data_IF_772887324618
#
_entry.id   IF_772887324618
#
_cell.length_a   1.000
_cell.length_b   1.000
_cell.length_c   1.000
_cell.angle_alpha   90.00
_cell.angle_beta   90.00
_cell.angle_gamma   90.00
#
_symmetry.space_group_name_H-M   'P 1'
#
loop_
_entity.id
_entity.type
_entity.pdbx_description
1 polymer ?
#
# COMPACT_ATOMS: atom_id res chain seq x y z
N UNK A 1 0.09 -0.17 -25.49
CA UNK A 1 -0.40 -0.70 -24.48
C UNK A 1 -1.48 -2.16 -25.33
N UNK A 2 -2.19 -2.78 -24.78
CA UNK A 2 -2.94 -3.95 -25.81
C UNK A 2 -3.87 -3.98 -24.94
N UNK A 3 -5.53 -3.58 -25.70
CA UNK A 3 -6.68 -3.59 -25.12
C UNK A 3 -7.38 -4.99 -25.57
N UNK A 4 -7.73 -6.04 -24.74
CA UNK A 4 -8.36 -7.86 -25.15
C UNK A 4 -9.57 -7.28 -24.49
N UNK A 5 -10.57 -7.73 -25.42
CA UNK A 5 -11.90 -8.04 -24.74
C UNK A 5 -12.67 -9.04 -25.76
N UNK A 6 -13.60 -9.75 -24.33
CA UNK A 6 -14.10 -11.06 -25.10
C UNK A 6 -15.05 -10.09 -25.17
N UNK A 7 -15.92 -9.32 -25.33
CA UNK A 7 -17.15 -8.16 -25.77
C UNK A 7 -17.26 -6.85 -26.33
N UNK A 8 -17.62 -6.28 -26.68
CA UNK A 8 -17.61 -4.74 -26.89
C UNK A 8 -18.30 -4.48 -25.68
N UNK A 9 -17.94 -4.65 -24.42
CA UNK A 9 -18.47 -3.51 -23.24
C UNK A 9 -18.73 -2.34 -23.18
N UNK A 10 -19.32 -1.66 -22.42
CA UNK A 10 -19.16 -0.48 -22.04
C UNK A 10 -17.90 0.42 -21.87
N UNK A 11 -17.44 -0.41 -20.78
CA UNK A 11 -16.24 -0.31 -20.43
C UNK A 11 -14.77 0.05 -21.24
N UNK A 12 -15.06 -1.40 -21.86
CA UNK A 12 -14.40 -1.33 -23.08
C UNK A 12 -13.95 -0.15 -24.18
N UNK A 13 -15.47 0.05 -24.56
CA UNK A 13 -15.87 0.89 -25.23
C UNK A 13 -15.43 2.48 -25.00
N UNK A 14 -15.46 3.01 -23.71
CA UNK A 14 -15.48 4.53 -23.09
C UNK A 14 -13.84 4.04 -23.19
N UNK A 15 -12.82 3.14 -22.09
CA UNK A 15 -11.49 3.08 -22.56
C UNK A 15 -10.83 2.82 -23.46
N UNK A 16 -11.53 2.02 -24.59
CA UNK A 16 -10.61 2.23 -26.04
C UNK A 16 -10.76 3.84 -26.43
N UNK A 17 -11.51 4.57 -26.83
CA UNK A 17 -12.15 5.89 -27.09
C UNK A 17 -11.40 6.76 -26.02
N UNK A 18 -10.89 6.73 -24.65
CA UNK A 18 -9.72 7.35 -23.93
C UNK A 18 -8.11 7.12 -24.63
N UNK A 19 -8.10 6.14 -24.43
CA UNK A 19 -6.63 5.48 -24.97
C UNK A 19 -6.20 6.10 -26.27
N UNK A 20 -7.36 5.77 -27.17
CA UNK A 20 -6.91 6.11 -28.57
C UNK A 20 -6.54 7.72 -28.86
N UNK A 21 -7.09 8.51 -28.04
CA UNK A 21 -7.27 10.26 -27.95
C UNK A 21 -5.98 10.53 -27.01
N UNK A 22 -5.56 9.88 -26.43
CA UNK A 22 -3.78 10.22 -25.52
C UNK A 22 -3.07 9.82 -26.54
N UNK A 23 -2.52 11.19 -26.84
CA UNK A 23 -1.06 11.05 -27.77
C UNK A 23 0.16 10.65 -27.36
N UNK A 24 0.26 10.10 -26.32
CA UNK A 24 1.47 9.51 -25.17
C UNK A 24 0.86 7.41 -24.86
N UNK A 25 -0.44 7.52 -25.80
CA UNK A 25 -0.29 6.07 -25.79
C UNK A 25 -0.72 5.30 -27.17
N UNK A 26 0.35 4.52 -27.78
CA UNK A 26 0.27 3.65 -29.03
C UNK A 26 -1.21 2.40 -28.05
N UNK A 27 -2.07 2.33 -28.67
CA UNK A 27 -3.25 1.27 -28.52
C UNK A 27 -3.76 0.38 -29.57
N UNK A 28 -3.04 -1.10 -29.28
CA UNK A 28 -3.73 -2.19 -30.10
C UNK A 28 -4.80 -2.59 -29.32
N UNK A 29 -5.83 -3.50 -30.24
CA UNK A 29 -7.13 -3.68 -29.87
C UNK A 29 -7.32 -5.42 -30.50
N UNK A 30 -7.46 -6.03 -29.24
CA UNK A 30 -7.78 -7.75 -29.82
C UNK A 30 -9.35 -7.86 -29.22
N UNK A 31 -10.12 -8.11 -30.01
CA UNK A 31 -11.41 -8.33 -29.58
C UNK A 31 -12.40 -9.61 -30.25
N UNK A 32 -12.17 -10.33 -29.35
CA UNK A 32 -12.43 -11.51 -29.61
C UNK A 32 -13.87 -12.19 -30.53
N UNK A 33 -15.09 -11.16 -30.03
CA UNK A 33 -15.94 -11.37 -30.12
C UNK A 33 -15.99 -10.88 -31.95
N UNK A 34 -14.95 -9.68 -32.40
CA UNK A 34 -14.99 -8.92 -33.62
C UNK A 34 -14.99 -10.01 -34.52
N UNK A 35 -15.64 -9.42 -35.74
CA UNK A 35 -15.62 -10.01 -36.66
C UNK A 35 -14.59 -9.44 -37.95
N UNK A 36 -14.24 -10.39 -39.06
CA UNK A 36 -12.93 -9.66 -40.34
C UNK A 36 -14.13 -8.40 -40.61
N UNK A 37 -12.84 -7.80 -40.70
CA UNK A 37 -13.95 -5.92 -41.23
C UNK A 37 -14.37 -5.40 -40.21
N UNK A 38 -14.10 -5.21 -39.18
CA UNK A 38 -14.27 -4.44 -38.08
C UNK A 38 -13.59 -3.09 -37.86
N UNK A 39 -14.22 -1.96 -38.19
CA UNK A 39 -13.26 -0.58 -37.90
C UNK A 39 -13.78 -0.31 -36.08
N UNK A 40 -12.68 0.21 -35.82
CA UNK A 40 -12.46 0.43 -34.32
C UNK A 40 -11.19 1.52 -33.66
N UNK A 41 -11.39 1.95 -33.22
CA UNK A 41 -10.28 3.48 -32.85
C UNK A 41 -9.17 2.89 -32.05
N UNK A 42 -8.26 2.50 -32.63
CA UNK A 42 -7.14 1.81 -32.43
C UNK A 42 -6.06 2.21 -33.80
N UNK A 43 -4.79 2.09 -32.81
CA UNK A 43 -3.51 2.17 -33.74
C UNK A 43 -3.40 0.47 -34.99
N UNK A 44 -3.38 -0.56 -34.39
CA UNK A 44 -3.80 -1.48 -34.55
C UNK A 44 -4.78 -2.31 -34.34
N UNK A 45 -5.71 -3.11 -35.41
CA UNK A 45 -6.52 -4.01 -34.64
C UNK A 45 -5.69 -5.56 -34.97
N UNK A 46 -5.73 -6.12 -34.24
CA UNK A 46 -5.17 -7.54 -33.83
C UNK A 46 -5.98 -8.79 -34.35
N UNK A 47 -6.34 -9.40 -34.96
CA UNK A 47 -6.64 -10.28 -35.70
C UNK A 47 -6.68 -11.62 -34.24
N UNK A 48 -4.79 -12.26 -34.11
CA UNK A 48 -4.95 -12.75 -32.99
C UNK A 48 -3.94 -12.53 -32.00
N UNK A 49 -3.65 -12.91 -30.75
CA UNK A 49 -2.67 -12.31 -29.91
C UNK A 49 -1.32 -12.38 -29.89
N UNK A 50 -0.12 -11.73 -29.62
CA UNK A 50 0.91 -12.11 -29.89
C UNK A 50 1.49 -13.56 -29.72
N UNK A 51 2.55 -13.72 -30.39
CA UNK A 51 2.82 -15.39 -30.38
C UNK A 51 4.47 -15.61 -29.75
N UNK A 52 5.10 -14.32 -30.19
CA UNK A 52 6.53 -14.24 -29.96
C UNK A 52 6.74 -13.12 -29.08
N UNK A 53 7.80 -13.56 -27.93
CA UNK A 53 8.56 -13.16 -27.45
C UNK A 53 8.41 -10.80 -27.91
N UNK A 54 8.91 -10.98 -28.75
CA UNK A 54 9.77 -9.83 -29.19
C UNK A 54 8.04 -9.15 -29.59
N UNK A 55 6.72 -9.48 -30.30
CA UNK A 55 5.54 -8.84 -30.44
C UNK A 55 4.89 -8.61 -28.75
N UNK A 56 4.88 -9.67 -27.70
CA UNK A 56 4.56 -9.06 -26.68
C UNK A 56 5.66 -8.21 -25.66
N UNK A 57 6.88 -7.98 -26.38
CA UNK A 57 8.07 -6.97 -25.83
C UNK A 57 7.34 -5.79 -25.85
N UNK A 58 6.52 -5.45 -26.66
CA UNK A 58 6.19 -4.17 -27.51
C UNK A 58 4.88 -3.59 -26.59
N UNK A 59 4.55 -4.25 -25.72
CA UNK A 59 3.51 -3.69 -24.71
C UNK A 59 3.86 -3.55 -23.33
N UNK A 60 3.83 -2.63 -22.70
CA UNK A 60 3.80 -2.42 -21.54
C UNK A 60 2.57 -2.71 -20.57
N UNK A 61 1.83 -2.93 -21.05
CA UNK A 61 0.37 -2.96 -20.39
C UNK A 61 -0.39 -3.89 -21.12
N UNK A 62 -1.24 -5.07 -20.48
CA UNK A 62 -2.66 -5.54 -21.34
C UNK A 62 -3.61 -5.55 -20.13
N UNK A 63 -4.56 -5.00 -20.93
CA UNK A 63 -5.71 -4.68 -20.38
C UNK A 63 -6.99 -5.84 -20.26
N UNK A 64 -7.18 -6.69 -19.80
CA UNK A 64 -8.22 -7.46 -20.61
C UNK A 64 -9.70 -7.43 -19.79
N UNK A 65 -10.51 -7.27 -20.36
CA UNK A 65 -12.36 -7.08 -20.33
C UNK A 65 -12.95 -8.70 -20.98
N UNK A 66 -13.23 -10.08 -19.89
CA UNK A 66 -14.17 -10.86 -19.68
C UNK A 66 -12.97 -11.09 -20.91
N UNK A 67 -12.20 -11.58 -21.00
CA UNK A 67 -11.26 -12.40 -22.26
C UNK A 67 -12.02 -13.72 -22.20
N UNK A 68 -12.26 -14.62 -23.24
CA UNK A 68 -12.13 -15.99 -23.22
C UNK A 68 -10.59 -16.35 -23.53
N UNK A 69 -10.20 -17.07 -22.57
CA UNK A 69 -8.80 -17.28 -22.05
C UNK A 69 -8.50 -19.01 -22.73
N UNK A 70 -10.03 -19.39 -23.22
CA UNK A 70 -9.74 -20.55 -23.78
C UNK A 70 -9.58 -20.47 -25.16
N UNK A 71 -9.81 -19.43 -26.12
CA UNK A 71 -8.99 -19.36 -27.46
C UNK A 71 -7.46 -19.17 -27.56
N UNK A 72 -6.72 -19.27 -26.63
CA UNK A 72 -5.25 -19.34 -26.79
C UNK A 72 -4.81 -20.21 -26.21
N UNK A 73 -3.65 -20.59 -27.55
CA UNK A 73 -2.62 -21.98 -27.15
C UNK A 73 -1.82 -21.93 -26.58
N UNK A 74 -1.48 -22.63 -25.63
CA UNK A 74 -0.79 -23.13 -24.52
C UNK A 74 0.63 -22.10 -24.31
N UNK A 75 1.12 -21.90 -25.63
CA UNK A 75 2.31 -21.20 -25.69
C UNK A 75 2.03 -19.84 -25.97
N UNK A 76 1.06 -19.26 -25.95
CA UNK A 76 0.81 -17.52 -25.72
C UNK A 76 0.04 -17.43 -24.25
N UNK A 77 -0.59 -18.51 -23.21
CA UNK A 77 -0.56 -18.38 -22.20
C UNK A 77 0.54 -18.34 -21.36
N UNK A 78 1.72 -19.42 -21.84
CA UNK A 78 2.78 -19.50 -21.47
C UNK A 78 3.43 -18.00 -21.36
N UNK A 79 3.38 -17.58 -22.41
CA UNK A 79 3.98 -16.25 -23.15
C UNK A 79 3.57 -14.92 -22.43
N UNK A 80 2.36 -14.82 -21.93
CA UNK A 80 1.95 -13.76 -21.12
C UNK A 80 2.14 -14.14 -19.92
N UNK A 81 1.88 -15.36 -18.98
CA UNK A 81 2.46 -15.34 -17.78
C UNK A 81 3.95 -14.88 -17.82
N UNK A 82 5.03 -15.73 -18.49
CA UNK A 82 6.06 -15.08 -18.45
C UNK A 82 6.52 -13.59 -18.66
N UNK A 83 5.48 -12.99 -19.53
CA UNK A 83 6.18 -11.30 -19.91
C UNK A 83 5.39 -10.68 -18.92
N UNK A 84 4.40 -11.13 -17.74
CA UNK A 84 3.77 -10.60 -16.68
C UNK A 84 4.76 -10.58 -15.43
N UNK A 85 5.39 -12.17 -15.23
CA UNK A 85 6.09 -12.83 -14.05
C UNK A 85 8.05 -11.96 -14.36
N UNK A 86 8.22 -12.09 -15.90
CA UNK A 86 9.80 -12.00 -15.95
C UNK A 86 10.43 -11.09 -16.71
N UNK A 87 9.16 -9.93 -16.98
CA UNK A 87 9.29 -9.15 -18.33
C UNK A 87 8.70 -7.53 -17.61
N UNK A 88 7.95 -7.96 -16.50
CA UNK A 88 7.45 -6.53 -15.30
C UNK A 88 6.44 -6.10 -16.28
N UNK A 89 5.59 -7.11 -16.87
CA UNK A 89 4.70 -6.64 -17.81
C UNK A 89 3.30 -6.39 -16.90
N UNK A 90 2.67 -5.33 -16.98
CA UNK A 90 1.26 -4.58 -16.35
C UNK A 90 -0.13 -5.49 -17.08
N UNK A 91 -0.94 -5.99 -15.90
CA UNK A 91 -2.17 -6.82 -16.53
C UNK A 91 -3.12 -6.56 -15.09
N UNK A 92 -4.17 -5.66 -16.45
CA UNK A 92 -5.27 -5.22 -15.45
C UNK A 92 -6.37 -6.79 -15.90
N UNK A 93 -7.43 -7.23 -15.33
CA UNK A 93 -7.93 -8.16 -15.60
C UNK A 93 -8.99 -7.79 -15.10
N UNK A 94 -10.65 -7.65 -15.82
CA UNK A 94 -11.42 -6.95 -15.20
C UNK A 94 -12.54 -8.26 -16.09
N UNK A 95 -13.23 -8.94 -14.85
CA UNK A 95 -14.64 -9.93 -14.59
C UNK A 95 -15.71 -9.19 -15.38
N UNK A 96 -15.93 -10.43 -16.23
CA UNK A 96 -17.57 -10.18 -16.63
C UNK A 96 -18.06 -11.65 -16.76
N UNK A 97 -19.79 -11.40 -17.03
CA UNK A 97 -20.75 -12.34 -16.78
C UNK A 97 -20.92 -13.55 -17.42
N UNK A 98 -19.51 -13.53 -19.07
CA UNK A 98 -19.62 -13.90 -20.61
C UNK A 98 -18.88 -15.26 -20.22
N UNK A 99 -17.40 -14.66 -20.22
CA UNK A 99 -16.60 -16.10 -19.87
C UNK A 99 -15.99 -16.45 -18.93
N UNK A 100 -15.72 -15.36 -18.11
CA UNK A 100 -15.46 -15.52 -16.31
C UNK A 100 -16.77 -16.04 -16.36
N UNK A 101 -18.08 -15.93 -15.84
CA UNK A 101 -19.20 -16.12 -15.47
C UNK A 101 -19.65 -17.56 -16.41
N UNK A 102 -19.49 -18.26 -16.83
CA UNK A 102 -19.57 -19.60 -17.29
C UNK A 102 -19.18 -20.59 -16.20
N UNK A 103 -19.90 -21.21 -15.55
CA UNK A 103 -19.78 -22.39 -14.37
C UNK A 103 -19.29 -24.00 -14.86
N UNK A 104 -20.27 -23.85 -16.22
CA UNK A 104 -19.86 -25.60 -16.56
C UNK A 104 -18.83 -25.54 -17.60
N UNK A 105 -18.54 -24.57 -18.35
CA UNK A 105 -17.52 -24.99 -19.73
C UNK A 105 -16.34 -23.62 -19.42
N UNK A 106 -16.74 -22.70 -18.92
CA UNK A 106 -15.55 -21.53 -18.37
C UNK A 106 -14.20 -22.16 -18.37
N UNK A 107 -12.85 -21.16 -18.56
CA UNK A 107 -11.85 -21.04 -18.80
C UNK A 107 -11.17 -21.44 -17.06
N UNK A 108 -12.04 -21.12 -16.10
CA UNK A 108 -11.84 -20.86 -14.58
C UNK A 108 -11.81 -22.31 -13.95
N UNK A 109 -12.84 -23.38 -15.12
CA UNK A 109 -12.12 -24.81 -14.71
C UNK A 109 -11.82 -25.78 -15.28
N UNK A 110 -11.14 -25.08 -16.79
CA UNK A 110 -10.34 -26.01 -16.89
C UNK A 110 -9.13 -25.96 -16.72
N UNK A 111 -8.25 -27.34 -16.75
CA UNK A 111 -7.06 -27.50 -16.33
C UNK A 111 -6.16 -26.66 -16.99
N UNK A 112 -6.59 -26.46 -18.09
CA UNK A 112 -4.86 -25.91 -19.25
C UNK A 112 -4.64 -24.41 -18.62
N UNK A 113 -6.13 -24.17 -17.98
CA UNK A 113 -5.79 -22.36 -17.83
C UNK A 113 -5.12 -21.98 -16.23
N UNK A 114 -4.62 -22.93 -15.62
CA UNK A 114 -3.53 -23.20 -14.21
C UNK A 114 -2.91 -21.69 -13.86
N UNK A 115 -1.84 -21.48 -15.26
CA UNK A 115 -1.20 -20.38 -15.20
C UNK A 115 -2.11 -18.98 -15.33
N UNK A 116 -3.05 -18.79 -16.34
CA UNK A 116 -4.00 -17.85 -16.46
C UNK A 116 -4.54 -17.51 -14.89
N UNK A 117 -4.86 -18.88 -14.39
CA UNK A 117 -5.92 -18.62 -12.78
C UNK A 117 -4.77 -17.87 -11.61
N UNK A 118 -3.30 -18.19 -11.87
CA UNK A 118 -2.16 -17.76 -11.52
C UNK A 118 -1.85 -16.30 -10.86
N UNK A 119 -2.22 -15.64 -12.19
CA UNK A 119 -1.78 -14.21 -12.68
C UNK A 119 -2.50 -13.90 -11.93
N UNK A 120 -4.36 -14.09 -11.41
CA UNK A 120 -5.44 -13.36 -10.95
C UNK A 120 -5.05 -13.08 -8.87
N UNK A 121 -5.36 -11.98 -8.97
CA UNK A 121 -5.01 -11.63 -7.41
C UNK A 121 -5.85 -12.32 -6.62
N UNK A 122 -6.72 -13.36 -7.02
CA UNK A 122 -7.62 -13.83 -6.25
C UNK A 122 -7.73 -15.45 -6.73
N UNK A 123 -8.46 -16.20 -5.92
CA UNK A 123 -9.00 -17.43 -6.04
C UNK A 123 -10.03 -17.72 -6.38
N UNK A 124 -10.59 -18.99 -7.44
CA UNK A 124 -11.51 -19.12 -7.90
C UNK A 124 -12.34 -20.10 -7.04
N UNK A 125 -13.35 -20.63 -7.13
CA UNK A 125 -14.27 -21.64 -7.20
C UNK A 125 -14.27 -22.87 -8.06
N UNK A 126 -13.34 -23.75 -7.71
CA UNK A 126 -13.49 -24.91 -8.70
C UNK A 126 -14.64 -26.31 -8.70
N UNK A 127 -15.34 -25.60 -7.51
CA UNK A 127 -16.39 -27.20 -7.13
C UNK A 127 -17.68 -26.02 -7.79
N UNK A 128 -18.53 -27.16 -8.34
CA UNK A 128 -19.94 -26.79 -8.16
C UNK A 128 -20.93 -26.70 -7.05
N UNK A 129 -20.97 -25.73 -6.62
CA UNK A 129 -21.21 -24.68 -5.79
C UNK A 129 -22.76 -23.99 -6.81
N UNK A 130 -23.99 -24.19 -6.80
CA UNK A 130 -24.97 -24.05 -6.97
C UNK A 130 -24.92 -22.38 -8.17
N UNK A 131 -25.33 -22.68 -9.01
CA UNK A 131 -25.48 -21.42 -10.22
C UNK A 131 -24.34 -20.02 -9.13
N UNK A 132 -23.12 -20.26 -9.80
CA UNK A 132 -21.93 -19.03 -9.74
C UNK A 132 -22.57 -18.27 -10.82
N UNK A 133 -23.85 -18.00 -11.24
CA UNK A 133 -24.02 -16.62 -11.96
C UNK A 133 -23.37 -15.31 -11.34
N UNK A 134 -22.95 -14.78 -12.19
CA UNK A 134 -22.71 -13.27 -11.70
C UNK A 134 -23.05 -12.50 -10.61
N UNK A 135 -23.12 -12.08 -9.42
CA UNK A 135 -24.26 -11.20 -8.61
C UNK A 135 -24.53 -10.54 -9.64
N UNK A 136 -25.74 -9.92 -10.15
CA UNK A 136 -26.05 -8.59 -10.22
C UNK A 136 -27.55 -8.35 -9.53
N UNK A 137 -27.07 -6.66 -8.85
CA UNK A 137 -28.34 -6.31 -7.78
C UNK A 137 -29.25 -5.25 -8.60
N UNK A 138 -30.25 -5.22 -8.28
CA UNK A 138 -31.21 -4.14 -8.94
C UNK A 138 -30.71 -2.76 -8.71
N UNK A 139 -30.02 -2.85 -7.15
CA UNK A 139 -29.80 -1.08 -6.95
C UNK A 139 -28.56 -1.54 -6.98
N UNK A 140 -27.86 -0.13 -7.02
CA UNK A 140 -26.01 -0.03 -6.97
C UNK A 140 -25.80 0.07 -5.42
N UNK A 141 -24.46 -0.41 -5.22
CA UNK A 141 -24.01 -0.37 -4.33
C UNK A 141 -22.57 0.51 -4.44
N UNK A 142 -22.20 0.87 -3.31
CA UNK A 142 -20.68 1.92 -3.31
C UNK A 142 -19.73 0.35 -2.84
N UNK A 143 -18.56 1.31 -3.44
CA UNK A 143 -17.22 -0.07 -3.02
C UNK A 143 -16.92 0.18 -1.49
N UNK A 144 -16.81 -0.73 -0.78
CA UNK A 144 -16.16 -0.27 0.51
C UNK A 144 -14.36 -0.42 0.54
N UNK A 145 -13.86 0.54 1.00
CA UNK A 145 -12.41 0.33 0.51
C UNK A 145 -11.40 -0.27 1.49
N UNK A 146 -10.83 -0.62 1.38
CA UNK A 146 -10.04 -1.67 2.67
C UNK A 146 -9.18 -0.05 2.94
N UNK A 147 -8.44 -0.32 4.14
CA UNK A 147 -6.96 0.87 4.51
C UNK A 147 -6.17 0.95 3.45
N UNK A 148 -5.55 -0.09 2.41
CA UNK A 148 -4.46 -0.15 1.53
C UNK A 148 -5.13 0.20 0.50
N UNK A 149 -6.39 -0.14 0.09
CA UNK A 149 -7.12 0.59 -0.66
C UNK A 149 -7.41 2.47 -0.56
N UNK A 150 -7.73 2.73 0.67
CA UNK A 150 -7.90 4.18 0.60
C UNK A 150 -6.49 4.89 0.46
N UNK A 151 -5.38 4.47 1.03
CA UNK A 151 -4.29 4.55 0.62
C UNK A 151 -3.59 4.44 -0.62
N UNK A 152 -4.09 3.68 -1.52
CA UNK A 152 -3.51 3.53 -2.74
C UNK A 152 -4.05 4.63 -3.64
N UNK A 153 -2.71 5.83 -4.04
CA UNK A 153 -3.10 6.63 -5.14
C UNK A 153 -3.59 6.64 -6.44
N UNK A 154 -2.75 5.02 -6.72
CA UNK A 154 -3.40 4.80 -8.48
C UNK A 154 -4.76 4.30 -7.97
N UNK A 155 -5.41 3.81 -6.96
CA UNK A 155 -6.86 4.06 -7.09
C UNK A 155 -7.64 5.49 -6.38
N UNK A 156 -7.18 6.57 -6.85
CA UNK A 156 -7.64 8.21 -5.98
C UNK A 156 -8.29 8.59 -7.23
N UNK A 157 -9.64 9.23 -7.04
CA UNK A 157 -10.53 10.16 -8.29
C UNK A 157 -9.65 11.65 -8.27
N UNK A 158 -9.33 11.70 -7.39
CA UNK A 158 -8.68 13.42 -7.11
C UNK A 158 -7.27 13.17 -6.27
N UNK A 159 -6.73 14.22 -6.11
CA UNK A 159 -5.20 14.65 -5.70
C UNK A 159 -4.73 14.34 -4.87
N UNK A 160 -5.92 14.20 -4.04
CA UNK A 160 -5.75 14.22 -2.20
C UNK A 160 -6.46 13.04 -1.61
N UNK A 161 -6.07 12.15 -0.77
CA UNK A 161 -7.10 11.27 -0.25
C UNK A 161 -8.55 11.87 0.19
N UNK A 162 -8.31 13.18 0.67
CA UNK A 162 -9.85 13.60 1.74
C UNK A 162 -10.75 13.87 0.17
N UNK A 163 -10.62 14.68 -0.92
CA UNK A 163 -11.22 14.38 -1.75
C UNK A 163 -11.34 13.48 -3.03
N UNK A 164 -10.40 12.76 -2.66
CA UNK A 164 -11.12 11.32 -3.47
C UNK A 164 -11.86 10.01 -2.49
N UNK A 165 -11.79 10.53 -1.36
CA UNK A 165 -12.86 9.94 -0.63
C UNK A 165 -14.07 10.32 -1.26
N UNK A 166 -14.19 11.71 -1.16
CA UNK A 166 -15.55 12.52 -1.21
C UNK A 166 -15.49 11.72 -2.45
N UNK A 167 -15.09 12.00 -3.56
CA UNK A 167 -15.31 11.58 -5.26
C UNK A 167 -16.35 10.22 -5.31
N UNK A 168 -15.43 9.25 -4.24
CA UNK A 168 -15.55 7.53 -4.26
C UNK A 168 -16.91 7.59 -3.26
N UNK A 169 -17.65 8.64 -2.56
CA UNK A 169 -18.94 8.65 -1.58
C UNK A 169 -20.15 9.34 -2.40
N UNK A 170 -19.65 10.15 -4.11
CA UNK A 170 -20.27 10.65 -4.45
C UNK A 170 -20.77 9.75 -5.94
N UNK A 171 -19.61 8.72 -6.13
CA UNK A 171 -20.22 7.36 -6.90
C UNK A 171 -21.58 6.33 -6.18
N UNK A 172 -22.38 6.73 -6.76
CA UNK A 172 -23.42 5.48 -6.05
C UNK A 172 -22.94 4.13 -6.16
N UNK A 173 -22.15 3.83 -6.57
CA UNK A 173 -22.07 2.18 -6.96
C UNK A 173 -21.73 1.86 -7.86
N UNK A 174 -21.59 0.25 -8.01
CA UNK A 174 -21.61 -0.63 -8.66
C UNK A 174 -23.06 -1.82 -8.75
N UNK A 175 -23.44 -2.89 -9.29
CA UNK A 175 -24.53 -3.98 -9.39
C UNK A 175 -23.88 -4.82 -9.26
N UNK A 176 -22.87 -4.90 -10.10
CA UNK A 176 -22.38 -6.62 -10.19
C UNK A 176 -21.00 -6.76 -9.35
N UNK A 177 -20.85 -7.75 -9.20
CA UNK A 177 -19.16 -8.61 -8.97
C UNK A 177 -18.80 -10.18 -8.98
N UNK A 178 -17.96 -10.24 -9.47
CA UNK A 178 -17.50 -11.96 -9.67
C UNK A 178 -17.45 -12.29 -8.29
N UNK A 179 -17.78 -13.60 -8.15
CA UNK A 179 -17.99 -14.88 -7.04
C UNK A 179 -16.61 -15.36 -6.79
N UNK A 180 -15.36 -15.01 -5.80
CA UNK A 180 -13.91 -15.47 -6.12
C UNK A 180 -14.46 -15.85 -4.92
N UNK A 181 -13.74 -17.22 -4.50
CA UNK A 181 -13.67 -17.63 -2.76
C UNK A 181 -12.15 -16.98 -2.24
N UNK A 182 -11.69 -16.16 -2.32
CA UNK A 182 -11.05 -15.05 -1.50
C UNK A 182 -9.82 -13.93 -2.45
N UNK A 183 -9.14 -13.71 -1.52
CA UNK A 183 -7.78 -12.92 -2.41
C UNK A 183 -6.62 -14.12 -2.05
N UNK A 184 -5.76 -14.14 -2.85
CA UNK A 184 -4.61 -14.90 -2.84
C UNK A 184 -3.16 -14.57 -1.40
N UNK A 185 -2.77 -15.57 -1.28
CA UNK A 185 -1.68 -14.92 -0.15
C UNK A 185 -0.98 -13.82 -0.97
N UNK A 186 -0.68 -12.57 -0.75
CA UNK A 186 0.32 -12.07 -0.88
C UNK A 186 -0.52 -10.72 -2.24
N UNK A 187 -1.86 -10.66 -2.14
CA UNK A 187 -2.61 -10.23 -2.96
C UNK A 187 -3.07 -9.20 -1.65
N UNK A 188 -3.38 -7.59 -2.20
CA UNK A 188 -3.78 -6.59 -1.42
C UNK A 188 -5.15 -6.28 -1.90
N UNK A 189 -5.92 -6.48 -1.18
CA UNK A 189 -7.43 -5.95 -1.38
C UNK A 189 -7.90 -4.49 -1.47
N UNK A 190 -7.97 -4.07 -2.71
CA UNK A 190 -8.43 -2.58 -2.55
C UNK A 190 -9.80 -2.24 -1.80
N UNK A 191 -10.67 -2.55 -2.50
CA UNK A 191 -12.60 -2.85 -2.23
C UNK A 191 -12.70 -3.80 -2.39
N UNK A 192 -13.94 -4.01 -1.69
CA UNK A 192 -15.21 -4.96 -1.31
C UNK A 192 -16.48 -4.37 -2.04
N UNK A 193 -17.49 -5.37 -2.21
CA UNK A 193 -18.63 -5.28 -2.68
C UNK A 193 -19.18 -5.11 -1.62
N UNK A 194 -20.13 -4.36 -1.10
CA UNK A 194 -20.55 -3.65 -0.13
C UNK A 194 -22.23 -3.83 0.36
N UNK A 195 -23.00 -4.79 -0.23
CA UNK A 195 -24.16 -5.22 -0.67
C UNK A 195 -24.54 -6.18 0.19
N UNK A 196 -25.27 -5.84 1.77
CA UNK A 196 -25.50 -7.08 3.07
C UNK A 196 -25.99 -7.80 2.28
N UNK A 197 -26.81 -8.00 1.87
CA UNK A 197 -27.43 -9.21 1.05
C UNK A 197 -26.42 -10.23 0.81
N UNK A 198 -24.99 -9.99 0.30
CA UNK A 198 -24.10 -10.61 -0.03
C UNK A 198 -22.85 -10.98 1.15
N UNK A 199 -22.45 -11.73 1.78
CA UNK A 199 -21.27 -12.06 2.39
C UNK A 199 -21.85 -11.17 3.90
N UNK A 200 -21.31 -11.65 4.85
CA UNK A 200 -21.09 -10.95 6.21
C UNK A 200 -19.67 -9.98 6.01
N UNK A 201 -20.21 -8.90 7.15
CA UNK A 201 -19.09 -7.56 7.37
C UNK A 201 -17.85 -8.06 7.22
N UNK A 202 -17.25 -9.03 8.03
CA UNK A 202 -16.08 -9.45 7.13
C UNK A 202 -15.49 -10.54 6.49
N UNK A 203 -16.35 -10.40 5.66
CA UNK A 203 -16.22 -11.49 4.35
C UNK A 203 -16.95 -11.27 3.06
N UNK A 204 -16.88 -9.89 3.16
CA UNK A 204 -17.50 -9.10 1.91
C UNK A 204 -16.63 -9.68 0.47
N UNK A 205 -16.95 -9.55 -0.57
CA UNK A 205 -16.69 -10.33 -1.82
C UNK A 205 -15.63 -9.27 -2.18
N UNK A 206 -14.85 -9.52 -2.70
CA UNK A 206 -13.46 -9.14 -3.24
C UNK A 206 -14.39 -7.99 -4.74
N UNK A 207 -14.14 -7.14 -4.71
CA UNK A 207 -13.93 -6.20 -5.99
C UNK A 207 -12.86 -5.76 -6.73
N UNK A 208 -11.91 -5.41 -6.08
CA UNK A 208 -10.70 -5.11 -6.75
C UNK A 208 -9.75 -5.36 -5.59
N UNK A 209 -8.84 -5.99 -6.26
CA UNK A 209 -7.26 -6.34 -5.73
C UNK A 209 -6.13 -6.30 -6.74
N UNK A 210 -4.98 -6.25 -5.91
CA UNK A 210 -3.71 -6.19 -6.95
C UNK A 210 -3.16 -7.03 -6.04
N UNK A 211 -1.59 -7.51 -6.79
CA UNK A 211 -0.65 -8.20 -6.20
C UNK A 211 0.27 -8.17 -7.37
N UNK A 212 1.63 -8.30 -6.76
CA UNK A 212 3.28 -8.39 -7.80
C UNK A 212 3.01 -9.90 -8.28
N UNK A 213 3.31 -9.94 -9.18
CA UNK A 213 3.83 -11.32 -9.78
C UNK A 213 4.63 -11.34 -10.90
N UNK A 214 5.63 -12.11 -9.85
CA UNK A 214 7.78 -11.90 -10.30
C UNK A 214 7.04 -10.61 -10.31
N UNK A 215 7.61 -9.86 -11.28
CA UNK A 215 8.21 -8.63 -11.60
C UNK A 215 6.88 -7.65 -11.93
N UNK A 216 5.80 -8.14 -12.31
CA UNK A 216 5.38 -7.39 -13.19
C UNK A 216 3.54 -7.12 -12.06
N UNK A 217 2.99 -6.41 -11.96
CA UNK A 217 1.77 -6.04 -11.81
C UNK A 217 0.24 -6.44 -12.06
N UNK A 218 -0.21 -7.28 -11.16
CA UNK A 218 -1.80 -7.59 -11.81
C UNK A 218 -3.14 -6.78 -10.89
N UNK A 219 -3.65 -6.28 -11.37
CA UNK A 219 -4.95 -5.92 -10.76
C UNK A 219 -6.42 -6.36 -11.74
N UNK A 220 -7.29 -6.87 -10.24
CA UNK A 220 -8.30 -7.26 -10.25
C UNK A 220 -9.63 -6.36 -10.23
N UNK A 221 -10.20 -6.39 -11.46
CA UNK A 221 -11.65 -5.55 -10.97
C UNK A 221 -12.37 -6.85 -11.21
N UNK A 222 -13.66 -6.57 -10.02
CA UNK A 222 -14.69 -7.90 -10.00
C UNK A 222 -16.06 -7.44 -10.70
N UNK A 223 -16.14 -6.12 -11.81
CA UNK A 223 -17.20 -6.45 -12.73
C UNK A 223 -16.63 -5.05 -13.13
N UNK A 224 -17.22 -4.97 -15.09
CA UNK A 224 -16.90 -3.87 -15.92
C UNK A 224 -17.99 -2.92 -15.52
N UNK A 225 -17.70 -2.18 -14.59
CA UNK A 225 -18.69 -1.05 -13.95
C UNK A 225 -18.47 0.25 -13.81
N UNK A 226 -17.20 0.14 -13.89
CA UNK A 226 -16.36 1.90 -13.63
C UNK A 226 -16.83 2.76 -14.74
N UNK A 227 -16.81 2.40 -15.52
CA UNK A 227 -17.78 3.63 -16.47
C UNK A 227 -19.17 4.62 -16.17
N UNK A 228 -19.14 3.82 -14.97
CA UNK A 228 -20.66 4.69 -14.18
C UNK A 228 -20.09 5.96 -13.63
N UNK A 229 -18.80 6.21 -13.26
CA UNK A 229 -18.09 6.92 -12.63
C UNK A 229 -18.70 8.29 -13.50
N UNK A 230 -18.22 8.88 -14.39
CA UNK A 230 -19.16 9.30 -15.46
C UNK A 230 -20.12 10.35 -15.01
N UNK A 231 -20.90 9.44 -14.52
CA UNK A 231 -22.03 9.77 -13.99
C UNK A 231 -22.26 11.01 -13.03
N UNK A 232 -21.13 11.10 -12.09
CA UNK A 232 -20.48 11.65 -10.83
C UNK A 232 -19.59 12.76 -11.21
N UNK A 233 -18.97 11.96 -12.09
CA UNK A 233 -17.78 13.28 -12.91
C UNK A 233 -17.19 12.36 -13.73
N UNK A 234 -17.42 13.49 -15.10
CA UNK A 234 -16.45 12.85 -16.71
C UNK A 234 -14.92 11.99 -16.32
N UNK A 235 -14.61 13.34 -15.86
CA UNK A 235 -13.23 13.02 -15.40
C UNK A 235 -12.63 11.77 -14.72
N UNK A 236 -13.66 11.49 -13.67
CA UNK A 236 -13.06 10.28 -12.45
C UNK A 236 -13.14 9.13 -13.60
N UNK A 237 -13.67 8.63 -14.59
CA UNK A 237 -13.14 7.39 -15.13
C UNK A 237 -11.89 7.50 -15.93
N UNK A 238 -11.63 8.85 -16.70
CA UNK A 238 -10.15 8.82 -17.00
C UNK A 238 -9.07 8.74 -15.99
N UNK A 239 -9.11 9.59 -14.87
CA UNK A 239 -8.28 9.49 -13.71
C UNK A 239 -8.00 8.55 -13.16
N UNK A 240 -8.79 7.52 -13.19
CA UNK A 240 -9.04 5.94 -12.44
C UNK A 240 -7.85 5.27 -13.42
N UNK A 241 -8.39 5.44 -14.80
CA UNK A 241 -8.10 4.27 -15.83
C UNK A 241 -6.72 4.59 -15.88
N UNK A 242 -6.18 6.07 -16.34
CA UNK A 242 -4.80 6.62 -16.21
C UNK A 242 -3.86 6.23 -15.34
N UNK A 243 -4.39 6.43 -13.72
CA UNK A 243 -3.66 6.08 -13.11
C UNK A 243 -3.16 4.58 -12.64
N UNK A 244 -4.21 4.15 -12.93
CA UNK A 244 -4.27 2.40 -12.72
C UNK A 244 -3.28 1.54 -14.02
N UNK A 245 -3.56 2.20 -15.15
CA UNK A 245 -2.45 1.77 -16.33
C UNK A 245 -0.97 2.32 -15.56
N UNK A 246 -0.93 3.29 -15.66
CA UNK A 246 0.56 4.01 -15.36
C UNK A 246 0.95 3.66 -14.33
N UNK A 247 0.11 2.71 -12.94
CA UNK A 247 0.54 2.53 -11.75
C UNK A 247 1.10 0.80 -12.40
N UNK A 248 -0.15 -0.28 -13.04
CA UNK A 248 0.61 -1.30 -13.44
C UNK A 248 1.73 -1.27 -14.07
N UNK A 249 1.73 -0.58 -15.52
CA UNK A 249 3.15 -0.50 -16.11
C UNK A 249 4.21 -0.04 -15.95
N UNK A 250 4.45 0.56 -14.60
CA UNK A 250 5.31 0.70 -13.53
C UNK A 250 6.65 -0.05 -13.86
N UNK A 251 6.44 -1.52 -13.66
CA UNK A 251 7.26 -2.87 -13.63
C UNK A 251 8.42 -2.68 -15.51
N UNK A 252 7.59 -2.46 -16.31
CA UNK A 252 8.63 -1.87 -17.64
C UNK A 252 9.33 -1.16 -17.49
N UNK A 253 8.00 0.26 -17.44
CA UNK A 253 8.66 1.42 -17.45
C UNK A 253 10.45 2.08 -16.35
N UNK A 254 10.06 1.59 -15.08
CA UNK A 254 11.44 1.73 -14.37
C UNK A 254 12.21 0.44 -14.32
N UNK A 255 12.35 -0.51 -15.55
CA UNK A 255 13.76 -1.59 -15.95
C UNK A 255 14.61 -0.03 -15.76
N UNK A 256 15.06 0.51 -14.31
CA UNK A 256 16.86 1.38 -14.62
C UNK A 256 17.72 0.32 -15.25
N UNK A 257 17.84 -0.66 -15.35
CA UNK A 257 18.62 -1.43 -15.96
C UNK A 257 18.29 -2.74 -17.05
N UNK A 258 18.90 -3.06 -17.96
CA UNK A 258 18.33 -4.59 -18.53
C UNK A 258 18.59 -5.82 -17.27
N UNK A 259 19.09 -5.22 -16.22
CA UNK A 259 19.71 -6.65 -15.59
C UNK A 259 18.98 -6.48 -14.31
N UNK A 260 17.85 -5.90 -14.38
CA UNK A 260 16.98 -5.88 -12.90
C UNK A 260 16.00 -5.07 -13.31
N UNK A 261 15.11 -5.38 -12.27
CA UNK A 261 13.75 -4.29 -11.70
C UNK A 261 13.73 -4.16 -9.88
N UNK A 262 13.46 -3.08 -9.68
CA UNK A 262 13.50 -2.55 -8.41
C UNK A 262 11.92 -2.17 -7.91
N UNK A 263 11.18 -2.69 -7.19
CA UNK A 263 9.97 -3.26 -6.70
C UNK A 263 9.21 -2.60 -5.84
N UNK A 264 7.93 -1.90 -5.48
CA UNK A 264 7.62 -1.26 -3.82
C UNK A 264 6.31 -1.32 -4.51
N UNK A 265 5.23 -1.49 -3.37
CA UNK A 265 4.05 -1.82 -3.44
C UNK A 265 2.69 -0.12 -3.58
N UNK A 266 3.48 0.90 -2.64
CA UNK A 266 3.40 1.65 -3.41
C UNK A 266 4.47 3.22 -3.57
N UNK A 267 4.12 4.29 -3.80
CA UNK A 267 5.42 5.46 -3.92
C UNK A 267 5.38 6.44 -2.54
N UNK A 268 3.95 6.19 -1.90
CA UNK A 268 3.96 7.26 -0.90
C UNK A 268 3.09 6.45 0.18
N UNK A 269 4.00 6.35 1.89
CA UNK A 269 3.32 5.48 2.72
C UNK A 269 3.56 6.94 3.59
N UNK A 270 2.70 6.31 4.83
CA UNK A 270 2.38 6.63 5.88
C UNK A 270 3.17 6.24 7.26
N UNK A 271 4.07 7.22 8.05
CA UNK A 271 4.74 6.98 9.15
C UNK A 271 4.38 5.42 10.24
N UNK A 272 5.34 4.85 10.14
CA UNK A 272 4.87 3.08 10.81
C UNK A 272 4.49 2.15 9.53
N UNK A 273 4.79 2.62 8.69
CA UNK A 273 3.83 1.61 6.94
C UNK A 273 5.33 0.82 7.64
N UNK A 274 4.46 -0.76 6.71
CA UNK A 274 5.83 -1.54 6.13
C UNK A 274 5.71 -1.36 4.65
N UNK A 275 6.79 -1.09 4.13
CA UNK A 275 7.30 -1.07 2.87
C UNK A 275 7.67 -2.54 2.02
N UNK A 276 7.08 -3.09 1.06
CA UNK A 276 7.11 -4.69 0.42
C UNK A 276 8.36 -3.92 -0.79
N UNK A 277 9.43 -4.76 -0.68
CA UNK A 277 9.65 -4.83 -1.39
C UNK A 277 10.02 -6.16 -2.19
N UNK A 278 10.17 -5.90 -4.03
CA UNK A 278 10.58 -7.17 -4.65
C UNK A 278 11.74 -6.51 -5.67
N UNK A 279 12.28 -7.41 -6.08
CA UNK A 279 13.36 -7.08 -6.85
C UNK A 279 13.78 -8.65 -7.92
N UNK A 280 13.68 -8.49 -9.42
CA UNK A 280 14.17 -9.28 -10.40
C UNK A 280 15.48 -8.97 -10.32
N UNK A 281 16.34 -9.88 -10.59
CA UNK A 281 17.69 -9.67 -10.85
C UNK A 281 18.22 -10.48 -11.74
N UNK A 282 18.50 -10.19 -12.81
CA UNK A 282 19.86 -10.99 -13.94
C UNK A 282 21.00 -11.18 -13.87
N UNK A 283 22.08 -11.93 -14.28
CA UNK A 283 23.45 -11.84 -14.43
C UNK A 283 24.20 -11.34 -15.54
N UNK A 284 25.36 -11.57 -15.43
CA UNK A 284 26.17 -10.62 -17.06
C UNK A 284 25.78 -11.19 -18.00
N UNK A 285 24.86 -12.44 -18.23
CA UNK A 285 24.44 -13.26 -19.27
C UNK A 285 22.70 -12.88 -19.69
N UNK A 286 21.89 -12.40 -18.64
CA UNK A 286 20.67 -12.02 -18.40
C UNK A 286 19.67 -13.14 -18.23
N UNK A 287 20.76 -14.42 -17.57
CA UNK A 287 20.08 -15.42 -16.69
C UNK A 287 19.77 -14.84 -15.52
N UNK A 288 18.31 -15.59 -14.87
CA UNK A 288 18.10 -15.03 -13.61
C UNK A 288 19.47 -15.42 -12.73
N UNK A 289 19.39 -14.55 -11.58
CA UNK A 289 20.62 -14.14 -10.73
C UNK A 289 20.33 -15.44 -9.68
N UNK A 290 20.71 -16.85 -9.48
CA UNK A 290 20.84 -17.49 -8.38
C UNK A 290 22.03 -17.23 -7.22
N UNK A 291 21.54 -16.28 -6.39
CA UNK A 291 21.86 -16.22 -4.73
C UNK A 291 20.71 -16.47 -3.83
N UNK A 292 21.37 -16.67 -2.87
CA UNK A 292 20.74 -16.81 -1.56
C UNK A 292 19.56 -15.42 -0.94
N UNK A 293 20.42 -14.65 -0.93
CA UNK A 293 19.84 -13.14 -0.63
C UNK A 293 20.52 -12.33 -1.53
N UNK A 294 19.82 -11.03 -1.59
CA UNK A 294 20.99 -9.66 -1.89
C UNK A 294 20.76 -8.23 -1.25
N UNK A 295 21.43 -7.49 -0.75
CA UNK A 295 21.77 -6.47 0.24
C UNK A 295 20.76 -4.85 -0.73
N UNK A 296 20.25 -4.87 0.25
CA UNK A 296 19.49 -3.30 -0.49
C UNK A 296 19.77 -2.36 0.48
N UNK A 297 20.50 -1.39 0.21
CA UNK A 297 20.82 0.23 0.65
C UNK A 297 19.39 0.99 0.65
N UNK A 298 18.79 1.34 2.19
CA UNK A 298 18.02 2.34 2.16
C UNK A 298 18.64 3.63 2.64
N UNK A 299 18.69 4.53 1.96
CA UNK A 299 18.90 5.77 2.32
C UNK A 299 17.65 6.17 3.12
N UNK A 300 17.85 6.98 4.22
CA UNK A 300 16.85 7.54 5.23
C UNK A 300 16.64 8.66 4.89
N UNK A 301 15.82 9.70 5.20
CA UNK A 301 15.77 11.04 5.48
C UNK A 301 16.92 11.96 6.04
N UNK A 302 17.28 11.15 7.53
CA UNK A 302 18.05 12.04 8.24
C UNK A 302 19.91 11.64 7.13
N UNK A 303 19.70 10.89 6.48
CA UNK A 303 20.67 10.90 5.61
C UNK A 303 21.45 9.36 6.20
N UNK A 304 20.92 8.57 6.67
CA UNK A 304 21.09 7.02 7.65
C UNK A 304 21.05 6.29 6.41
N UNK A 305 21.83 5.54 6.49
CA UNK A 305 21.65 4.27 5.51
C UNK A 305 21.87 2.66 6.00
N UNK A 306 20.52 2.20 5.83
CA UNK A 306 20.03 1.32 6.49
C UNK A 306 20.31 0.14 5.25
N UNK A 307 20.96 -1.31 5.71
CA UNK A 307 20.99 -2.20 5.02
C UNK A 307 19.84 -3.28 5.24
N UNK A 308 19.02 -3.43 4.21
CA UNK A 308 18.09 -4.44 4.20
C UNK A 308 18.21 -5.65 3.61
N UNK A 309 18.18 -7.23 3.46
CA UNK A 309 18.46 -7.94 3.57
C UNK A 309 17.36 -8.97 2.41
N UNK A 310 17.33 -9.03 1.31
CA UNK A 310 15.94 -9.28 0.71
C UNK A 310 16.42 -10.78 0.32
N UNK A 311 15.47 -11.67 0.53
CA UNK A 311 15.25 -13.21 0.44
C UNK A 311 14.91 -13.56 -0.65
N UNK A 312 16.15 -14.92 -1.31
CA UNK A 312 15.24 -15.43 -2.55
C UNK A 312 13.83 -16.08 -2.64
N UNK A 313 13.05 -15.76 -3.62
CA UNK A 313 11.88 -16.24 -3.27
C UNK A 313 12.17 -18.28 -3.91
N UNK A 314 11.77 -18.96 -3.20
CA UNK A 314 11.77 -20.31 -3.86
C UNK A 314 10.92 -20.69 -5.00
N UNK A 315 9.79 -19.59 -5.12
CA UNK A 315 8.89 -20.25 -6.01
C UNK A 315 9.47 -19.49 -7.45
N UNK A 316 10.29 -18.85 -7.65
CA UNK A 316 11.09 -18.17 -8.55
C UNK A 316 12.39 -17.79 -9.01
N UNK A 317 13.60 -18.19 -9.40
CA UNK A 317 14.65 -18.21 -9.95
C UNK A 317 14.71 -16.05 -10.18
N UNK A 318 16.30 -15.77 -9.60
CA UNK A 318 16.28 -14.13 -9.74
C UNK A 318 15.63 -13.52 -9.26
N UNK A 319 14.59 -13.90 -8.47
CA UNK A 319 13.79 -13.03 -7.46
C UNK A 319 13.50 -12.99 -6.07
N UNK A 320 13.87 -11.60 -5.56
CA UNK A 320 13.91 -11.49 -4.07
C UNK A 320 13.20 -10.56 -3.33
N UNK A 321 12.85 -10.82 -2.29
CA UNK A 321 11.41 -10.04 -1.44
C UNK A 321 12.10 -9.94 -0.20
N UNK A 322 11.19 -8.57 0.19
CA UNK A 322 11.71 -8.35 1.70
C UNK A 322 10.92 -7.03 1.57
N UNK A 323 11.21 -6.66 3.52
CA UNK A 323 10.23 -5.48 4.01
C UNK A 323 11.03 -4.88 5.03
N UNK A 324 10.60 -3.61 4.87
CA UNK A 324 11.07 -2.47 6.29
C UNK A 324 10.07 -1.82 6.59
N UNK A 325 10.26 -1.59 7.81
CA UNK A 325 9.15 -0.11 8.66
C UNK A 325 9.98 1.20 8.12
N UNK A 326 9.24 2.23 7.27
CA UNK A 326 9.33 3.61 7.65
C UNK A 326 9.08 4.45 9.13
N UNK A 327 9.82 5.00 10.03
CA UNK A 327 9.85 5.81 10.86
C UNK A 327 9.85 6.95 11.42
N UNK A 328 11.17 7.72 10.10
CA UNK A 328 11.32 8.87 9.61
C UNK A 328 10.56 9.50 8.56
N UNK A 329 9.69 11.07 8.89
CA UNK A 329 9.29 11.80 7.48
C UNK A 329 9.92 12.01 6.91
N UNK A 330 9.35 11.88 5.58
CA UNK A 330 10.79 12.36 4.23
C UNK A 330 11.13 11.88 3.44
N UNK A 331 11.94 11.96 2.33
CA UNK A 331 12.13 11.07 1.22
C UNK A 331 13.40 10.28 1.29
N UNK A 332 12.91 8.81 0.99
CA UNK A 332 13.86 7.74 1.08
C UNK A 332 14.33 7.26 -0.55
N UNK A 333 15.62 6.80 -0.07
CA UNK A 333 16.26 6.41 -1.45
C UNK A 333 16.66 4.79 -1.16
N UNK A 334 16.14 4.10 -2.26
CA UNK A 334 16.38 2.45 -2.25
C UNK A 334 17.52 2.36 -3.40
N UNK A 335 18.49 1.68 -2.98
CA UNK A 335 19.29 1.80 -4.02
C UNK A 335 20.15 0.04 -3.90
N UNK A 336 20.02 -0.52 -4.93
CA UNK A 336 20.34 -2.12 -4.72
C UNK A 336 21.46 -1.95 -5.84
N UNK A 337 22.80 -2.15 -5.74
CA UNK A 337 23.86 -2.59 -6.32
C UNK A 337 23.64 -4.33 -7.06
N UNK A 338 23.65 -3.93 -8.50
CA UNK A 338 23.44 -4.93 -9.79
C UNK A 338 25.05 -6.14 -9.07
N UNK A 339 24.72 -7.51 -8.33
CA UNK A 339 26.02 -8.18 -8.37
C UNK A 339 26.75 -8.18 -10.25
N UNK A 340 28.19 -8.28 -9.77
CA UNK A 340 29.24 -8.45 -11.15
C UNK A 340 28.98 -7.00 -11.67
N UNK A 341 28.21 -5.96 -11.61
CA UNK A 341 28.39 -4.40 -12.18
C UNK A 341 28.80 -3.37 -10.54
N UNK A 342 29.91 -3.13 -10.97
CA UNK A 342 30.47 -1.83 -9.88
C UNK A 342 29.71 -0.29 -10.33
N UNK A 343 29.19 -0.30 -11.57
CA UNK A 343 28.38 1.31 -12.02
C UNK A 343 27.48 0.76 -11.66
N UNK A 344 26.36 -0.10 -12.15
CA UNK A 344 24.91 -0.44 -12.35
C UNK A 344 24.09 -0.45 -10.92
N UNK A 345 23.82 0.78 -10.28
CA UNK A 345 22.59 0.76 -9.55
C UNK A 345 20.89 0.66 -9.89
N UNK A 346 20.43 -0.36 -9.25
CA UNK A 346 18.44 0.20 -9.43
C UNK A 346 18.11 1.06 -8.19
N UNK A 347 17.66 2.03 -8.51
CA UNK A 347 17.18 3.13 -7.59
C UNK A 347 15.90 3.75 -7.67
N UNK A 348 15.33 3.36 -6.42
CA UNK A 348 13.76 4.00 -5.92
C UNK A 348 13.95 4.69 -5.18
N UNK A 349 12.66 5.69 -5.08
CA UNK A 349 12.50 6.82 -4.55
C UNK A 349 11.30 6.52 -3.77
N UNK A 350 10.68 6.61 -2.33
CA UNK A 350 9.63 6.85 -2.05
C UNK A 350 9.47 7.76 -0.69
N UNK A 351 8.21 8.40 -0.66
CA UNK A 351 7.58 9.38 0.28
C UNK A 351 6.97 9.13 1.51
N UNK A 352 7.73 9.46 2.56
CA UNK A 352 6.91 9.33 3.85
C UNK A 352 6.02 10.40 4.28
N UNK A 353 4.98 10.48 5.06
CA UNK A 353 4.31 11.44 4.96
C UNK A 353 3.93 11.26 6.74
N UNK A 354 3.65 11.95 7.66
CA UNK A 354 2.80 11.83 8.79
C UNK A 354 1.60 11.96 8.34
N UNK A 355 0.45 11.60 8.92
CA UNK A 355 -1.09 11.91 8.58
C UNK A 355 -1.06 13.14 9.17
N UNK A 356 -2.00 13.91 8.53
CA UNK A 356 -2.35 15.41 9.10
C UNK A 356 -3.44 15.06 9.27
N UNK A 357 -4.00 14.24 10.06
CA UNK A 357 -5.74 14.21 10.46
C UNK A 357 -6.34 14.79 10.83
N UNK A 358 -5.69 16.33 11.76
CA UNK A 358 -6.35 17.63 11.71
C UNK A 358 -6.37 18.49 11.25
N UNK A 359 -5.85 18.17 10.29
CA UNK A 359 -6.24 18.88 8.48
C UNK A 359 -7.00 18.43 7.89
N UNK A 360 -7.10 16.88 7.60
CA UNK A 360 -8.07 16.30 6.86
C UNK A 360 -9.03 16.30 7.31
N UNK A 361 -9.51 16.03 8.35
CA UNK A 361 -10.83 16.25 8.88
C UNK A 361 -10.40 17.07 10.32
N UNK A 362 -10.82 19.06 9.66
CA UNK A 362 -10.83 20.17 10.43
C UNK A 362 -12.62 19.65 11.65
N UNK A 363 -12.99 18.86 11.59
CA UNK A 363 -14.19 18.11 12.57
C UNK A 363 -13.71 17.66 13.88
N UNK A 364 -14.08 18.11 14.97
CA UNK A 364 -13.48 17.83 16.37
C UNK A 364 -13.84 16.23 15.99
N UNK A 365 -13.60 15.15 16.31
CA UNK A 365 -14.10 13.69 16.73
C UNK A 365 -14.71 13.52 17.94
N UNK A 366 -15.89 14.33 18.22
CA UNK A 366 -16.80 13.94 19.55
C UNK A 366 -17.05 12.63 19.90
N UNK A 367 -17.06 11.38 19.36
CA UNK A 367 -17.07 10.33 19.39
C UNK A 367 -16.03 9.78 20.13
N UNK A 368 -15.12 10.12 19.43
CA UNK A 368 -13.74 9.68 19.79
C UNK A 368 -13.10 9.63 21.29
N UNK A 369 -13.09 11.26 21.37
CA UNK A 369 -12.81 12.42 22.20
C UNK A 369 -13.91 11.44 23.80
N UNK A 370 -15.12 10.99 23.68
CA UNK A 370 -15.90 10.82 24.07
C UNK A 370 -15.38 9.01 24.77
N UNK A 371 -15.07 8.44 23.73
CA UNK A 371 -14.71 6.93 24.26
C UNK A 371 -13.29 7.52 25.27
N UNK A 372 -12.10 8.05 24.48
CA UNK A 372 -11.10 8.33 24.63
C UNK A 372 -10.99 8.80 26.41
N UNK A 373 -12.27 9.50 26.77
CA UNK A 373 -12.48 10.07 28.03
C UNK A 373 -12.66 8.95 29.02
N UNK A 374 -13.83 8.10 28.60
CA UNK A 374 -14.31 7.00 29.09
C UNK A 374 -13.16 6.20 29.38
N UNK A 375 -12.05 5.63 28.35
CA UNK A 375 -11.58 4.40 28.89
C UNK A 375 -10.16 4.83 30.07
N UNK A 376 -9.95 6.53 29.89
CA UNK A 376 -9.32 6.77 31.25
C UNK A 376 -9.88 7.47 32.35
N UNK A 377 -11.00 6.86 32.60
CA UNK A 377 -11.96 7.24 33.77
C UNK A 377 -12.19 9.10 33.60
N UNK A 378 -12.10 9.31 32.48
CA UNK A 378 -12.41 11.09 32.24
C UNK A 378 -13.23 10.83 32.10
N UNK A 379 -14.21 12.35 32.03
CA UNK A 379 -14.96 13.06 30.85
C UNK A 379 -15.22 13.78 29.86
N UNK A 380 -15.82 13.50 29.29
CA UNK A 380 -15.29 14.69 27.69
C UNK A 380 -16.60 15.47 27.85
N UNK A 381 -15.54 16.66 27.74
CA UNK A 381 -16.85 17.75 27.41
C UNK A 381 -16.64 18.64 26.10
N UNK A 382 -18.07 18.43 25.74
CA UNK A 382 -17.89 19.30 24.00
C UNK A 382 -17.68 20.66 24.23
N UNK A 383 -16.31 21.61 24.83
CA UNK A 383 -16.44 22.78 24.60
C UNK A 383 -16.57 23.29 25.96
N UNK A 384 -15.83 24.59 26.40
CA UNK A 384 -15.65 25.42 27.18
C UNK A 384 -17.01 25.68 27.98
N UNK A 385 -17.85 25.83 27.33
CA UNK A 385 -18.84 26.09 27.69
C UNK A 385 -20.07 24.63 28.78
N UNK A 386 -19.56 23.73 28.03
CA UNK A 386 -20.30 22.49 28.58
C UNK A 386 -20.09 21.92 29.64
N UNK A 387 -18.66 22.57 29.94
CA UNK A 387 -17.49 22.73 31.11
C UNK A 387 -17.50 23.43 32.26
N UNK A 388 -18.06 24.82 31.97
CA UNK A 388 -18.30 25.49 32.59
C UNK A 388 -19.24 26.37 33.00
N UNK A 389 -20.75 25.67 32.81
CA UNK A 389 -21.78 25.61 33.47
C UNK A 389 -21.86 26.08 35.11
N UNK A 390 -22.76 26.66 35.50
CA UNK A 390 -22.48 26.92 36.89
C UNK A 390 -23.13 25.68 37.28
N UNK A 391 -23.25 24.52 37.25
CA UNK A 391 -23.48 23.72 37.75
C UNK A 391 -22.48 22.37 37.40
N UNK A 392 -21.92 22.65 36.71
CA UNK A 392 -20.83 21.83 36.65
C UNK A 392 -19.46 21.85 37.25
N UNK A 393 -19.46 23.20 37.06
CA UNK A 393 -17.83 23.36 37.87
C UNK A 393 -17.35 23.29 39.38
N UNK A 394 -18.62 22.93 40.15
CA UNK A 394 -18.32 21.82 40.79
C UNK A 394 -17.93 20.03 40.49
N UNK A 395 -18.67 19.72 39.45
CA UNK A 395 -17.96 18.26 39.48
C UNK A 395 -16.93 18.33 38.60
N UNK A 396 -16.44 19.66 37.99
CA UNK A 396 -15.06 19.15 37.37
C UNK A 396 -13.71 19.95 38.52
N UNK A 397 -13.72 20.17 39.37
CA UNK A 397 -12.86 20.27 40.10
C UNK A 397 -13.17 18.76 41.23
N UNK A 398 -14.18 18.22 41.46
CA UNK A 398 -14.31 17.09 42.09
C UNK A 398 -13.75 15.44 41.21
N UNK A 399 -13.74 15.66 39.71
CA UNK A 399 -13.20 15.21 38.83
C UNK A 399 -11.76 15.00 39.15
N UNK A 400 -10.74 16.51 39.24
CA UNK A 400 -9.40 16.63 39.45
C UNK A 400 -9.16 15.85 40.45
N UNK A 401 -8.72 14.28 40.76
CA UNK A 401 -7.80 13.78 41.46
C UNK A 401 -6.66 14.12 41.82
N UNK A 402 -6.24 14.64 43.31
CA UNK A 402 -5.38 15.14 43.66
C UNK A 402 -3.73 14.56 43.47
N UNK A 403 -3.21 14.43 42.89
CA UNK A 403 -1.92 13.67 42.72
C UNK A 403 -0.62 14.32 42.95
N UNK A 404 -1.07 15.68 44.35
CA UNK A 404 0.19 15.80 44.89
C UNK A 404 1.39 15.05 45.04
N UNK A 405 2.52 14.96 44.54
CA UNK A 405 3.85 13.81 44.74
C UNK A 405 4.77 14.98 45.71
N UNK A 406 4.95 14.51 47.07
CA UNK A 406 5.45 15.45 47.86
C UNK A 406 6.79 14.44 47.02
N UNK A 407 7.91 15.34 46.58
CA UNK A 407 8.85 15.06 46.42
C UNK A 407 10.13 15.39 47.24
N UNK A 408 10.22 14.65 48.18
CA UNK A 408 11.43 14.40 49.05
C UNK A 408 12.86 15.21 48.52
N UNK A 409 13.05 16.52 48.12
CA UNK A 409 14.33 16.74 47.82
C UNK A 409 15.04 16.64 49.05
N UNK A 410 16.27 15.62 48.99
CA UNK A 410 17.13 15.75 50.32
C UNK A 410 17.78 16.85 49.68
N UNK A 411 17.90 18.16 50.44
CA UNK A 411 18.04 19.64 50.34
C UNK A 411 19.94 18.97 51.27
N UNK A 412 20.64 19.60 50.53
CA UNK A 412 22.33 18.98 51.11
C UNK A 412 22.23 19.79 52.52
N UNK A 413 23.56 19.28 53.03
CA UNK A 413 23.54 20.03 54.71
C UNK A 413 23.17 21.35 55.24
N UNK A 414 22.86 21.75 55.87
CA UNK A 414 21.89 23.61 56.16
C UNK A 414 23.15 23.95 56.51
N UNK A 415 23.31 25.14 55.48
CA UNK A 415 24.40 26.39 55.85
C UNK A 415 24.43 26.46 57.37
N UNK A 416 23.81 26.53 58.21
CA UNK A 416 23.99 26.63 59.66
C UNK A 416 24.57 25.22 60.05
N UNK A 417 23.90 24.19 59.83
CA UNK A 417 24.63 22.86 60.11
C UNK A 417 26.67 22.79 59.60
N UNK A 418 26.67 23.55 58.64
CA UNK A 418 27.87 23.46 58.31
C UNK A 418 28.99 25.23 58.96
N UNK A 419 28.28 25.44 59.37
CA UNK A 419 28.80 26.68 60.32
C UNK A 419 28.93 26.55 61.57
N UNK A 420 28.10 25.63 61.73
CA UNK A 420 28.33 24.82 63.62
C UNK A 420 29.16 23.60 63.56
N UNK A 421 29.19 23.07 62.38
CA UNK A 421 30.48 21.96 62.66
C UNK A 421 32.06 23.06 62.23
N UNK A 422 32.15 23.87 61.69
CA UNK A 422 33.34 24.41 61.18
C UNK A 422 34.14 24.92 62.60
N UNK A 423 33.03 25.45 63.24
CA UNK A 423 33.35 26.40 64.97
C UNK A 423 33.73 25.62 65.53
N UNK A 424 32.95 23.85 65.50
CA UNK A 424 33.80 23.02 66.92
C UNK A 424 35.07 22.95 65.93
N UNK A 425 35.26 22.57 64.84
CA UNK A 425 36.58 22.46 64.02
C UNK A 425 37.49 23.40 64.36
N UNK A 426 37.14 24.79 64.81
CA UNK A 426 38.23 26.17 64.81
C UNK A 426 38.35 25.95 66.74
N UNK A 427 37.29 25.42 67.33
CA UNK A 427 37.73 25.54 68.63
C UNK A 427 38.76 24.46 68.82
N UNK A 428 38.29 23.50 68.24
CA UNK A 428 39.27 21.81 68.17
C UNK A 428 40.80 22.14 68.46
N UNK A 429 40.92 22.92 67.18
CA UNK A 429 42.31 23.06 66.42
C UNK A 429 43.04 23.86 67.38
N UNK A 430 42.44 25.29 67.13
CA UNK A 430 42.65 26.06 68.42
C UNK A 430 43.61 25.83 69.70
N UNK A 431 42.50 24.97 70.45
CA UNK A 431 42.38 24.05 71.44
C UNK A 431 43.72 23.31 71.21
N UNK A 432 44.22 22.27 70.31
CA UNK A 432 45.67 21.83 70.19
C UNK A 432 46.76 22.27 69.96
N UNK A 433 46.14 23.79 69.26
CA UNK A 433 47.91 24.45 69.04
C UNK A 433 48.01 24.89 71.05
N UNK A 434 46.80 25.45 71.63
CA UNK A 434 47.20 26.09 73.13
C UNK A 434 47.96 24.76 73.72
N UNK A 435 47.23 23.70 73.63
CA UNK A 435 47.92 22.57 74.33
C UNK A 435 49.43 22.74 73.70
N UNK A 436 49.29 22.42 72.64
CA UNK A 436 50.92 22.60 72.39
C UNK A 436 51.57 23.52 72.53
N UNK A 437 51.42 24.76 72.43
CA UNK A 437 51.96 25.83 73.21
C UNK A 437 52.21 25.80 74.27
N UNK A 438 51.28 25.27 75.62
CA UNK A 438 51.48 25.27 76.52
C UNK A 438 52.47 23.58 77.38
N UNK A 439 52.57 22.73 76.71
CA UNK A 439 53.56 22.17 76.87
C UNK A 439 55.05 22.21 76.32
N UNK A 440 54.71 23.10 75.11
CA UNK A 440 56.74 23.71 74.56
C UNK A 440 56.78 24.33 75.79
N UNK A 441 55.81 25.61 76.35
CA UNK A 441 56.54 26.56 77.38
C UNK A 441 56.64 25.61 78.60
N UNK A 442 56.12 24.73 78.99
CA UNK A 442 56.35 23.79 80.37
C UNK A 442 57.53 22.88 80.34
N UNK A 443 57.93 22.56 78.84
CA UNK A 443 59.05 22.23 78.77
C UNK A 443 60.28 22.89 78.41
N UNK A 444 59.93 24.08 78.65
CA UNK A 444 61.11 25.20 78.18
C UNK A 444 61.81 24.81 76.32
N UNK A 445 61.04 24.39 75.40
CA UNK A 445 61.30 24.76 74.28
C UNK A 445 61.26 25.56 73.62
N UNK A 446 60.28 26.89 74.11
CA UNK A 446 60.28 28.03 73.06
C UNK A 446 60.48 29.37 74.41
#
# INVERSE_FOLDING_TARGET
MLLLAGGPMREYQFLRGLLHRDESVVLDVLLQSGRPGISQEANQLLDDFPVTREEMYQYDCVIAFDPDWQEFSDEQIALLESWVAEQGGGLIVVAGAVNMGNPVRGWVQDERMGKIRSLYPVTFERRFAGTLDSYASTDPWPLDFTREGIEAEFFWLADDMAASQQAWGDFSGVYSYYPVAGPKPGATVLARFSDPRVGSDENRPVYAAIQFYGSGRVLYLGSAELWRLRMADEAHFETIYTKMTRHVSQGRLLRGSSRGALLVDRDRYMLGSTVEIRVQLTDARLDPLAAESVALQVVEPSGSVRTVALLADPARLGMFAGRFTVLEEGAYRLELPIPDSDEERLTRRIQVRMPDLEREHPRRNDELLAKLARATDGRYYAGIEAAFSDDTCEELIEQLKDRTKTIILTAGPSRAWQENWLRWFMYITCGLLFVEWLIRRLVKLA
#
